data_IF_918405728636
#
_entry.id   IF_918405728636
#
_cell.length_a   1.000
_cell.length_b   1.000
_cell.length_c   1.000
_cell.angle_alpha   90.00
_cell.angle_beta   90.00
_cell.angle_gamma   90.00
#
_symmetry.space_group_name_H-M   'P 1'
#
loop_
_entity.id
_entity.type
_entity.pdbx_description
1 polymer ?
#
# COMPACT_ATOMS: atom_id res chain seq x y z
N UNK A 1 3.39 20.89 -14.38
CA UNK A 1 3.15 21.36 -13.15
C UNK A 1 3.29 19.88 -12.30
N UNK A 2 3.58 19.42 -11.13
CA UNK A 2 3.74 18.49 -10.27
C UNK A 2 2.58 18.68 -9.84
N UNK A 3 2.09 17.17 -9.28
CA UNK A 3 1.40 16.43 -8.48
C UNK A 3 2.17 16.40 -6.90
N UNK A 4 1.59 17.37 -6.47
CA UNK A 4 2.18 17.07 -4.71
C UNK A 4 1.71 16.37 -4.13
N UNK A 5 0.24 15.76 -4.36
CA UNK A 5 -0.40 15.06 -3.61
C UNK A 5 -1.12 13.49 -4.19
N UNK A 6 -0.64 12.31 -3.44
CA UNK A 6 -0.89 11.52 -3.89
C UNK A 6 -2.65 10.71 -2.80
N UNK A 7 -3.53 10.37 -3.66
CA UNK A 7 -4.44 10.03 -2.78
C UNK A 7 -5.13 9.01 -3.04
N UNK A 8 -6.00 8.05 -2.01
CA UNK A 8 -6.37 7.34 -2.77
C UNK A 8 -7.98 7.67 -3.71
N UNK A 9 -8.24 6.73 -4.20
CA UNK A 9 -8.98 6.70 -5.25
C UNK A 9 -10.70 7.14 -5.01
N UNK A 10 -10.84 6.83 -3.17
CA UNK A 10 -12.15 6.25 -2.67
C UNK A 10 -11.49 6.84 -1.04
N UNK A 11 -12.82 7.27 -0.54
CA UNK A 11 -12.51 7.30 0.77
C UNK A 11 -12.33 6.17 1.60
N UNK A 12 -11.25 6.12 2.55
CA UNK A 12 -11.46 4.61 2.91
C UNK A 12 -12.33 4.67 4.28
N UNK A 13 -12.68 3.55 4.54
CA UNK A 13 -13.67 2.60 5.74
C UNK A 13 -12.44 2.23 6.91
N UNK A 14 -13.19 3.29 8.05
CA UNK A 14 -12.75 2.54 9.38
C UNK A 14 -13.14 1.43 9.77
N UNK A 15 -12.76 0.69 10.39
CA UNK A 15 -13.23 -0.21 11.05
C UNK A 15 -11.95 -0.82 12.37
N UNK A 16 -12.39 -1.73 12.26
CA UNK A 16 -11.73 -2.46 14.05
C UNK A 16 -11.44 -3.98 13.72
N UNK A 17 -10.16 -3.69 13.97
CA UNK A 17 -9.27 -5.10 13.44
C UNK A 17 -9.47 -6.30 14.52
N UNK A 18 -10.52 -7.61 13.79
CA UNK A 18 -10.50 -8.73 14.63
C UNK A 18 -9.55 -9.74 14.71
N UNK A 19 -8.94 -10.39 13.22
CA UNK A 19 -8.34 -11.21 13.30
C UNK A 19 -7.61 -11.38 12.13
N UNK A 20 -6.26 -11.55 11.21
CA UNK A 20 -5.88 -11.99 9.98
C UNK A 20 -5.50 -13.48 9.95
N UNK A 21 -6.08 -13.88 8.90
CA UNK A 21 -5.87 -15.27 8.74
C UNK A 21 -5.37 -16.08 7.51
N UNK A 22 -4.47 -16.95 7.07
CA UNK A 22 -4.56 -17.73 6.15
C UNK A 22 -3.45 -16.42 5.23
N UNK A 23 -2.74 -15.53 5.96
CA UNK A 23 -2.20 -14.61 5.58
C UNK A 23 -2.64 -13.59 4.70
N UNK A 24 -4.03 -13.85 4.19
CA UNK A 24 -4.20 -12.94 2.56
C UNK A 24 -5.83 -12.18 3.50
N UNK A 25 -6.60 -12.92 4.96
CA UNK A 25 -7.45 -13.03 4.42
C UNK A 25 -7.71 -12.19 5.85
N UNK A 26 -8.23 -10.65 6.03
CA UNK A 26 -8.32 -9.70 7.21
C UNK A 26 -10.23 -9.49 7.97
N UNK A 27 -10.59 -10.42 9.26
CA UNK A 27 -12.01 -9.76 9.47
C UNK A 27 -11.90 -8.78 10.35
N UNK A 28 -12.78 -7.28 9.69
CA UNK A 28 -12.68 -6.37 10.49
C UNK A 28 -14.21 -6.33 10.54
N UNK A 29 -14.35 -5.21 11.84
CA UNK A 29 -15.66 -5.09 12.33
C UNK A 29 -16.12 -3.94 11.94
N UNK A 30 -16.98 -3.50 11.15
CA UNK A 30 -17.66 -2.25 10.38
C UNK A 30 -18.62 -2.19 11.47
N UNK A 31 -19.01 -0.55 11.21
CA UNK A 31 -20.33 -0.47 12.05
C UNK A 31 -21.53 -1.34 12.35
N UNK A 32 -21.97 -1.74 11.27
CA UNK A 32 -23.06 -2.86 11.91
C UNK A 32 -22.85 -4.36 11.10
N UNK A 33 -21.68 -4.53 10.97
CA UNK A 33 -21.17 -5.68 10.39
C UNK A 33 -19.97 -6.33 9.96
N UNK A 34 -19.35 -7.52 10.01
CA UNK A 34 -18.27 -7.63 9.95
C UNK A 34 -18.00 -8.22 8.62
N UNK A 35 -17.04 -7.83 7.96
CA UNK A 35 -16.57 -8.01 6.45
C UNK A 35 -15.00 -8.70 6.32
N UNK A 36 -14.70 -9.55 5.81
CA UNK A 36 -13.83 -10.08 5.03
C UNK A 36 -12.68 -9.37 4.78
N UNK A 37 -11.53 -8.57 4.69
CA UNK A 37 -11.01 -7.36 3.52
C UNK A 37 -9.76 -8.62 2.88
N UNK A 38 -9.17 -8.68 1.76
CA UNK A 38 -7.99 -8.95 1.57
C UNK A 38 -6.76 -8.42 2.05
N UNK A 39 -6.01 -8.79 2.80
CA UNK A 39 -4.47 -8.38 3.29
C UNK A 39 -3.44 -8.57 1.94
N UNK A 40 -3.33 -7.56 1.30
CA UNK A 40 -1.67 -7.39 0.48
C UNK A 40 -0.67 -7.51 0.94
N UNK A 41 -0.31 -7.98 1.93
CA UNK A 41 0.85 -8.04 2.53
C UNK A 41 1.58 -9.42 2.87
N UNK A 42 2.63 -9.81 2.77
CA UNK A 42 2.68 -11.57 2.33
C UNK A 42 3.62 -11.78 4.20
N UNK A 43 3.90 -10.14 4.45
CA UNK A 43 4.86 -10.80 5.87
C UNK A 43 4.04 -10.83 6.88
N UNK A 44 4.96 -10.84 8.04
CA UNK A 44 4.38 -11.11 9.30
C UNK A 44 3.24 -10.53 9.95
N UNK A 45 3.44 -9.13 9.81
CA UNK A 45 3.03 -7.86 10.10
C UNK A 45 3.15 -7.74 11.31
N UNK A 46 4.02 -8.19 12.08
CA UNK A 46 4.64 -8.21 14.17
C UNK A 46 4.11 -7.06 14.02
N UNK A 47 3.32 -6.88 15.30
CA UNK A 47 3.33 -5.68 15.82
C UNK A 47 1.98 -4.94 15.44
N UNK A 48 1.47 -5.57 14.50
CA UNK A 48 -0.08 -4.38 13.69
C UNK A 48 -1.45 -5.03 14.10
N UNK A 49 -1.18 -6.36 14.62
CA UNK A 49 -1.84 -7.55 14.38
C UNK A 49 -3.40 -7.83 16.02
N UNK A 50 -3.02 -6.76 16.81
CA UNK A 50 -3.71 -6.57 18.22
C UNK A 50 -5.54 -6.32 17.50
N UNK A 51 -5.95 -7.50 18.13
CA UNK A 51 -7.38 -7.16 18.28
C UNK A 51 -7.68 -6.02 18.36
N UNK A 52 -8.69 -5.48 17.75
CA UNK A 52 -9.07 -4.49 18.24
C UNK A 52 -8.33 -2.89 17.49
N UNK A 53 -7.51 -2.98 16.84
CA UNK A 53 -6.81 -2.02 16.02
C UNK A 53 -7.49 -1.70 15.35
N UNK A 54 -7.70 -0.14 15.55
CA UNK A 54 -8.62 0.59 14.34
C UNK A 54 -7.85 0.23 12.63
N UNK A 55 -8.92 -0.04 11.59
CA UNK A 55 -8.01 0.12 10.37
C UNK A 55 -8.19 0.58 9.72
N UNK A 56 -8.51 0.95 7.76
CA UNK A 56 -8.83 1.35 7.15
C UNK A 56 -9.16 0.70 5.52
N UNK A 57 -9.85 0.65 5.36
CA UNK A 57 -10.10 -0.47 4.16
C UNK A 57 -10.39 0.44 3.20
N UNK A 58 -10.29 0.03 1.81
CA UNK A 58 -10.54 0.50 0.64
C UNK A 58 -11.71 -0.27 -0.34
N UNK A 59 -13.00 -0.44 -0.41
CA UNK A 59 -13.85 -0.83 -1.18
C UNK A 59 -13.79 -0.56 -2.51
N UNK A 60 -13.89 -1.86 -2.83
CA UNK A 60 -13.87 -2.25 -4.68
C UNK A 60 -15.01 -2.68 -5.06
N UNK A 61 -15.31 -1.85 -6.32
CA UNK A 61 -16.44 -2.22 -6.86
C UNK A 61 -17.00 -2.78 -8.10
N UNK A 62 -15.48 -3.57 -8.27
CA UNK A 62 -15.22 -4.75 -9.66
C UNK A 62 -16.29 -5.98 -9.04
N UNK A 63 -16.84 -6.43 -9.52
CA UNK A 63 -17.39 -7.33 -10.01
C UNK A 63 -17.50 -9.02 -9.58
N UNK A 64 -15.78 -8.80 -9.87
CA UNK A 64 -15.06 -9.83 -10.87
C UNK A 64 -13.94 -10.18 -9.26
N UNK A 65 -14.37 -9.41 -8.28
CA UNK A 65 -13.17 -9.48 -6.72
C UNK A 65 -14.44 -10.15 -5.74
N UNK A 66 -14.09 -11.50 -5.91
CA UNK A 66 -14.30 -12.13 -4.23
C UNK A 66 -14.59 -11.01 -3.23
N UNK A 67 -13.60 -10.76 -2.96
CA UNK A 67 -13.64 -9.67 -1.53
C UNK A 67 -13.51 -7.84 -1.99
N UNK A 68 -14.88 -7.86 -1.65
CA UNK A 68 -14.85 -6.30 -1.80
C UNK A 68 -13.85 -4.87 -0.88
N UNK A 69 -13.52 -6.01 -0.24
CA UNK A 69 -12.48 -4.98 0.68
C UNK A 69 -11.14 -4.97 0.57
N UNK A 70 -10.29 -4.63 0.86
CA UNK A 70 -8.60 -4.15 0.63
C UNK A 70 -7.90 -3.71 2.13
N UNK A 71 -7.48 -4.05 3.03
CA UNK A 71 -7.22 -3.53 3.77
C UNK A 71 -5.48 -2.36 3.04
N UNK A 72 -5.64 -1.34 3.83
CA UNK A 72 -4.75 0.13 3.60
C UNK A 72 -3.77 0.41 4.27
N UNK A 73 -4.95 0.32 5.73
CA UNK A 73 -3.59 1.21 6.53
C UNK A 73 -4.46 0.32 7.82
N UNK A 74 -3.26 -0.21 9.17
CA UNK A 74 -3.42 -0.02 10.53
C UNK A 74 -2.88 0.94 11.12
N UNK A 75 -3.67 1.40 11.94
CA UNK A 75 -3.41 2.43 12.97
C UNK A 75 -2.77 1.80 14.63
N UNK A 76 -1.29 1.03 14.96
CA UNK A 76 -1.21 0.85 15.75
C UNK A 76 -0.43 1.14 17.11
N UNK A 77 -1.24 1.86 17.99
CA UNK A 77 -0.55 2.61 19.51
C UNK A 77 -1.41 3.62 18.36
N UNK A 78 -0.28 4.39 18.46
CA UNK A 78 -0.64 5.96 17.94
C UNK A 78 -0.17 6.48 16.43
N UNK A 79 0.26 5.11 15.86
CA UNK A 79 1.21 5.30 14.19
C UNK A 79 0.23 4.96 13.14
N UNK A 80 0.24 5.34 12.34
CA UNK A 80 -0.48 4.71 11.01
C UNK A 80 0.23 4.09 10.25
N UNK A 81 0.21 2.77 10.14
CA UNK A 81 1.24 2.38 9.25
C UNK A 81 0.22 1.49 7.76
N UNK A 82 0.75 2.17 7.12
CA UNK A 82 0.60 1.61 5.71
C UNK A 82 0.97 -0.10 5.04
N UNK A 83 0.24 -0.90 4.75
CA UNK A 83 0.49 -2.37 5.04
C UNK A 83 0.06 -2.91 3.42
N UNK A 84 -0.95 -2.37 2.65
CA UNK A 84 -0.61 -2.34 1.20
C UNK A 84 0.59 -2.44 0.43
N UNK A 85 1.58 -3.74 0.66
CA UNK A 85 3.12 -3.36 -0.43
C UNK A 85 2.57 -3.20 -1.85
N UNK A 86 1.57 -3.24 -2.47
CA UNK A 86 1.35 -2.84 -3.83
C UNK A 86 1.47 -1.35 -4.02
N UNK A 87 1.49 -0.32 -3.16
CA UNK A 87 1.32 0.90 -3.06
C UNK A 87 2.62 1.65 -3.11
N UNK A 88 3.74 0.65 -2.18
CA UNK A 88 5.25 1.30 -1.89
C UNK A 88 5.28 1.97 -3.47
N UNK A 89 5.44 0.79 -4.45
CA UNK A 89 5.86 1.02 -5.70
C UNK A 89 5.18 2.84 -6.53
N UNK A 90 3.88 2.53 -6.40
CA UNK A 90 3.26 3.84 -6.39
C UNK A 90 3.80 4.73 -6.15
N UNK A 91 4.16 4.65 -4.82
CA UNK A 91 4.10 6.14 -3.58
C UNK A 91 5.46 6.37 -4.03
N UNK A 92 6.31 5.33 -4.57
CA UNK A 92 7.92 6.06 -4.82
C UNK A 92 8.27 6.40 -6.28
N UNK A 93 7.16 6.07 -7.31
CA UNK A 93 6.78 6.78 -8.39
C UNK A 93 6.22 7.76 -8.79
N UNK A 94 5.27 7.98 -7.99
CA UNK A 94 4.80 9.57 -7.53
C UNK A 94 5.66 10.35 -6.94
N UNK A 95 7.00 10.07 -6.27
CA UNK A 95 7.74 11.19 -5.22
C UNK A 95 8.79 11.30 -6.60
N UNK A 96 9.13 10.17 -7.23
CA UNK A 96 10.44 10.60 -8.49
C UNK A 96 9.70 11.14 -9.44
N UNK A 97 9.18 11.13 -9.95
CA UNK A 97 7.84 11.99 -11.33
C UNK A 97 7.52 12.99 -10.69
N UNK A 98 7.81 13.69 -9.53
CA UNK A 98 7.42 14.92 -9.24
C UNK A 98 8.36 15.48 -8.66
N UNK A 99 9.66 14.92 -8.27
CA UNK A 99 10.89 15.54 -7.75
C UNK A 99 11.16 15.85 -7.00
N UNK A 100 9.94 14.75 -5.90
CA UNK A 100 9.32 15.29 -4.29
C UNK A 100 11.08 14.16 -3.42
N UNK A 101 11.55 13.82 -4.11
CA UNK A 101 13.08 12.93 -3.14
C UNK A 101 14.42 13.94 -3.63
N UNK A 102 14.44 14.85 -2.74
CA UNK A 102 15.62 16.06 -3.11
C UNK A 102 16.67 15.23 -3.81
N UNK A 103 17.01 13.88 -2.95
CA UNK A 103 18.76 13.44 -3.48
C UNK A 103 18.41 13.07 -5.33
N UNK A 104 17.07 12.41 -5.91
CA UNK A 104 16.75 11.85 -6.91
C UNK A 104 15.93 13.04 -8.39
N UNK A 105 16.46 14.35 -7.47
CA UNK A 105 15.21 15.60 -8.46
C UNK A 105 16.26 15.41 -9.59
N UNK A 106 15.31 15.70 -10.72
CA UNK A 106 15.84 15.94 -11.89
C UNK A 106 16.23 15.17 -13.00
N UNK A 107 15.84 13.48 -12.52
CA UNK A 107 16.22 12.59 -12.95
C UNK A 107 15.58 12.40 -14.81
N UNK A 108 16.32 11.87 -15.59
CA UNK A 108 15.88 11.67 -16.92
C UNK A 108 14.96 10.81 -17.72
N UNK A 109 15.09 9.84 -16.62
CA UNK A 109 14.68 8.07 -16.84
C UNK A 109 13.81 7.52 -15.50
N UNK A 110 12.72 6.84 -15.72
CA UNK A 110 12.20 6.36 -14.11
C UNK A 110 11.73 5.17 -14.72
N UNK A 111 12.39 4.25 -14.53
CA UNK A 111 11.51 2.89 -14.66
C UNK A 111 11.65 1.93 -13.75
N UNK A 112 10.11 1.69 -13.70
CA UNK A 112 9.88 0.26 -12.18
C UNK A 112 10.11 -1.13 -12.57
N UNK A 113 10.75 -1.97 -11.43
CA UNK A 113 10.48 -2.85 -11.87
C UNK A 113 11.62 -3.60 -12.74
N UNK A 114 12.79 -3.15 -12.93
CA UNK A 114 13.93 -3.21 -13.85
C UNK A 114 14.88 -4.68 -13.84
N UNK A 115 14.40 -5.64 -14.00
CA UNK A 115 15.16 -7.14 -14.23
C UNK A 115 16.68 -6.63 -14.23
N UNK A 116 17.57 -6.69 -13.46
CA UNK A 116 19.36 -7.09 -13.68
C UNK A 116 20.20 -8.02 -14.26
N UNK A 117 19.66 -8.84 -13.64
CA UNK A 117 20.14 -10.59 -14.31
C UNK A 117 18.92 -11.38 -14.22
N UNK A 118 19.19 -12.62 -14.73
CA UNK A 118 17.96 -13.20 -14.78
C UNK A 118 16.98 -13.55 -13.61
N UNK A 119 18.04 -13.39 -12.23
CA UNK A 119 16.92 -13.77 -11.19
C UNK A 119 16.51 -12.34 -10.29
N UNK A 120 17.24 -11.47 -10.38
CA UNK A 120 17.14 -10.15 -10.03
C UNK A 120 16.56 -8.97 -10.49
N UNK A 121 15.52 -8.40 -9.84
CA UNK A 121 14.99 -7.49 -10.54
C UNK A 121 14.76 -6.13 -8.97
N UNK A 122 15.33 -5.04 -9.83
CA UNK A 122 15.20 -3.54 -8.70
C UNK A 122 13.39 -2.64 -8.34
N UNK A 123 12.97 -2.65 -7.87
CA UNK A 123 11.89 -1.83 -7.90
C UNK A 123 12.15 -0.77 -9.18
N UNK A 124 13.26 -0.06 -8.86
CA UNK A 124 13.38 1.14 -9.67
C UNK A 124 14.86 1.47 -10.27
N UNK A 125 14.64 1.35 -11.70
CA UNK A 125 16.23 2.13 -12.32
C UNK A 125 16.14 3.66 -11.86
N UNK A 126 16.86 4.71 -11.79
CA UNK A 126 16.46 6.14 -12.18
C UNK A 126 18.04 6.84 -13.04
N UNK A 127 17.91 7.00 -13.99
CA UNK A 127 18.68 8.16 -14.65
C UNK A 127 19.01 9.46 -14.54
N UNK A 128 20.23 10.01 -14.40
CA UNK A 128 20.12 11.29 -14.16
C UNK A 128 21.62 11.72 -14.35
N UNK A 129 21.69 12.38 -16.20
CA UNK A 129 22.70 12.39 -16.79
C UNK A 129 23.70 11.84 -17.08
N UNK A 130 25.49 12.33 -16.64
CA UNK A 130 25.86 10.96 -16.24
C UNK A 130 26.10 10.19 -15.11
N UNK A 131 24.88 10.30 -14.06
CA UNK A 131 25.48 9.76 -13.18
C UNK A 131 24.69 8.20 -12.96
#
# INVERSE_FOLDING_TARGET
>A
MYNLKMEFTKSLIKGKLIKRYKRFFVDVQLNKEVVTAHCPNTGSMKGLLDQGNEVYLLKNDDPKRKLKYGLEIIKAQKNLVGVNTNMANKIVNHGLSNNLIKELKNNELIKPEVFFFKETRFDFFVEKGNQ
#
